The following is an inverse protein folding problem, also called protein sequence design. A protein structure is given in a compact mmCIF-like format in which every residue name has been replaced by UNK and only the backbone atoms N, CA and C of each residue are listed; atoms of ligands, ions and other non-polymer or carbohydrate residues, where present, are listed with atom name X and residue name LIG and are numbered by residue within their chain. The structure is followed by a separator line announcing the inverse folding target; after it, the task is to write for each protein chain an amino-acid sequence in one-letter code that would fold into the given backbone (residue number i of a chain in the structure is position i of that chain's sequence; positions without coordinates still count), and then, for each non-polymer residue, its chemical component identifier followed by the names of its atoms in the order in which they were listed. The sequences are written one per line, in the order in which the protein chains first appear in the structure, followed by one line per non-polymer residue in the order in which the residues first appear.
data_IF_305347309685
#
_entry.id   IF_305347309685
#
_cell.length_a   1.000
_cell.length_b   1.000
_cell.length_c   1.000
_cell.angle_alpha   90.00
_cell.angle_beta   90.00
_cell.angle_gamma   90.00
#
_symmetry.space_group_name_H-M   'P 1'
#
loop_
_entity.id
_entity.type
_entity.pdbx_description
1 polymer ?
#
# COMPACT_ATOMS: atom_id res chain seq x y z
N UNK A 1 -20.48 -34.56 7.45
CA UNK A 1 -20.53 -33.40 7.56
C UNK A 1 -19.51 -33.07 8.77
N UNK A 2 -20.27 -33.96 10.06
CA UNK A 2 -19.63 -33.47 11.42
C UNK A 2 -18.02 -33.67 11.60
N UNK A 3 -17.78 -34.66 10.93
CA UNK A 3 -16.11 -34.91 10.78
C UNK A 3 -15.25 -34.13 10.13
N UNK A 4 -15.86 -33.29 9.11
CA UNK A 4 -14.88 -32.26 8.08
C UNK A 4 -14.89 -31.25 9.01
N UNK A 5 -16.14 -30.39 9.67
CA UNK A 5 -15.74 -29.21 10.77
C UNK A 5 -14.61 -29.87 11.75
N UNK A 6 -14.78 -30.62 12.16
CA UNK A 6 -13.80 -31.03 13.19
C UNK A 6 -12.40 -30.79 12.60
N UNK A 7 -12.17 -31.71 11.59
CA UNK A 7 -10.71 -31.76 10.88
C UNK A 7 -10.39 -30.11 10.21
N UNK A 8 -11.72 -29.10 10.07
CA UNK A 8 -11.13 -27.71 9.62
C UNK A 8 -11.20 -26.86 11.10
N UNK A 9 -11.48 -27.28 12.18
CA UNK A 9 -11.46 -26.41 13.32
C UNK A 9 -10.17 -27.18 13.93
N UNK A 10 -9.99 -28.44 13.43
CA UNK A 10 -8.28 -28.64 13.95
C UNK A 10 -6.96 -28.01 12.88
N UNK A 11 -7.16 -28.09 12.07
CA UNK A 11 -6.86 -27.20 10.64
C UNK A 11 -6.44 -26.13 11.68
N UNK A 12 -7.50 -24.97 11.94
CA UNK A 12 -7.61 -23.51 12.09
C UNK A 12 -6.72 -23.14 13.89
N UNK A 13 -6.29 -24.87 14.78
CA UNK A 13 -5.81 -24.40 16.12
C UNK A 13 -4.43 -25.28 15.71
N UNK A 14 -4.11 -25.34 14.34
CA UNK A 14 -2.32 -25.01 14.45
C UNK A 14 -1.98 -24.00 14.10
N UNK A 15 -1.08 -23.89 14.81
CA UNK A 15 -0.03 -22.63 15.04
C UNK A 15 0.62 -22.16 13.68
N UNK A 16 -0.27 -21.76 12.82
CA UNK A 16 0.24 -21.55 11.20
C UNK A 16 1.50 -20.20 11.58
N UNK A 17 2.81 -20.49 11.01
CA UNK A 17 3.67 -19.31 11.20
C UNK A 17 3.21 -17.99 10.57
N UNK A 18 2.80 -17.24 12.12
CA UNK A 18 2.52 -15.54 11.08
C UNK A 18 3.66 -15.11 11.20
N UNK A 19 3.92 -13.74 10.74
CA UNK A 19 4.76 -13.55 9.71
C UNK A 19 4.63 -12.05 10.42
N UNK A 20 5.08 -10.80 10.80
CA UNK A 20 5.48 -9.42 10.81
C UNK A 20 5.96 -8.83 10.07
N UNK A 21 5.83 -7.97 9.68
CA UNK A 21 7.16 -7.05 8.56
C UNK A 21 6.15 -5.75 8.75
N UNK A 22 7.53 -4.89 8.78
CA UNK A 22 7.82 -3.74 8.75
C UNK A 22 8.56 -3.03 7.42
N UNK A 23 7.52 -2.28 6.59
CA UNK A 23 8.36 -1.39 5.44
C UNK A 23 8.65 -0.25 5.48
N UNK A 24 10.02 0.22 5.15
CA UNK A 24 10.30 2.16 4.89
C UNK A 24 9.94 1.84 3.49
N UNK A 25 9.81 3.27 2.62
CA UNK A 25 9.38 3.16 1.34
C UNK A 25 9.89 4.22 1.07
N UNK A 26 10.44 4.66 -0.04
CA UNK A 26 10.22 6.11 -1.32
C UNK A 26 9.83 5.20 -2.49
N UNK A 27 8.93 6.16 -3.18
CA UNK A 27 8.89 6.25 -4.73
C UNK A 27 8.33 7.52 -5.36
N UNK A 28 7.35 7.14 -6.47
CA UNK A 28 7.20 8.33 -7.14
C UNK A 28 5.69 7.65 -7.48
N UNK A 29 4.51 9.48 -7.29
CA UNK A 29 3.32 8.89 -7.81
C UNK A 29 3.16 9.85 -9.05
N UNK A 30 2.74 9.15 -10.42
CA UNK A 30 2.80 9.60 -11.29
C UNK A 30 1.76 10.05 -11.89
N UNK A 31 0.89 10.51 -11.15
CA UNK A 31 -0.47 11.13 -11.55
C UNK A 31 -0.54 12.34 -10.95
N UNK A 32 -1.11 13.40 -11.25
CA UNK A 32 -1.19 14.05 -12.52
C UNK A 32 0.50 14.43 -13.29
N UNK A 33 1.30 14.49 -11.98
CA UNK A 33 2.66 14.54 -12.51
C UNK A 33 3.60 13.69 -11.22
N UNK A 34 5.20 13.59 -11.77
CA UNK A 34 5.95 12.84 -11.22
C UNK A 34 6.59 13.38 -9.36
N UNK A 35 5.57 13.10 -8.46
CA UNK A 35 5.87 13.49 -7.27
C UNK A 35 6.63 12.81 -6.42
N UNK A 36 7.26 13.17 -5.38
CA UNK A 36 7.80 12.21 -4.19
C UNK A 36 7.18 11.23 -3.16
N UNK A 37 6.66 10.24 -3.44
CA UNK A 37 6.14 9.62 -2.00
C UNK A 37 7.19 9.12 -0.86
N UNK A 38 6.58 8.90 0.40
CA UNK A 38 7.50 8.61 1.18
C UNK A 38 6.33 7.38 2.23
N UNK A 39 7.00 6.25 2.45
CA UNK A 39 5.73 6.21 3.93
C UNK A 39 6.24 5.13 4.66
N UNK A 40 5.22 4.19 5.31
CA UNK A 40 5.72 3.32 5.87
C UNK A 40 4.47 2.26 6.17
N UNK A 41 4.77 0.78 6.23
CA UNK A 41 3.42 -0.18 6.38
C UNK A 41 3.83 -1.00 7.47
N UNK A 42 2.89 -1.45 8.18
CA UNK A 42 3.24 -2.40 9.15
C UNK A 42 2.10 -3.68 8.67
N UNK A 43 2.84 -5.10 8.73
CA UNK A 43 1.52 -6.12 8.12
C UNK A 43 2.17 -7.29 9.10
N UNK A 44 0.78 -8.11 8.65
CA UNK A 44 0.96 -9.33 9.56
C UNK A 44 0.25 -10.32 8.21
N UNK A 45 0.84 -11.67 8.30
CA UNK A 45 0.54 -12.44 7.53
C UNK A 45 0.40 -13.88 7.74
N UNK A 46 -0.49 -14.73 7.13
CA UNK A 46 -0.10 -16.16 7.25
C UNK A 46 -0.26 -17.09 6.61
N UNK A 47 0.96 -17.94 5.40
CA UNK A 47 0.61 -18.41 4.52
C UNK A 47 0.46 -17.53 3.25
N UNK A 48 -0.75 -17.66 2.55
CA UNK A 48 -0.87 -16.99 1.56
C UNK A 48 -1.76 -15.54 1.98
N UNK A 49 -2.17 -15.57 2.77
CA UNK A 49 -2.99 -13.68 3.31
C UNK A 49 -2.40 -13.22 4.25
N UNK A 50 -2.67 -12.20 3.87
CA UNK A 50 -1.55 -11.04 4.75
C UNK A 50 -2.82 -9.71 4.90
N UNK A 51 -2.58 -9.01 6.10
CA UNK A 51 -3.05 -7.18 6.01
C UNK A 51 -1.51 -6.77 6.58
N UNK A 52 -1.95 -5.36 5.96
CA UNK A 52 -0.86 -4.74 5.88
C UNK A 52 -1.87 -2.62 6.42
N UNK A 53 -1.37 -2.44 7.65
CA UNK A 53 -1.61 -0.64 7.38
C UNK A 53 -0.47 -0.34 6.55
N UNK A 54 -0.79 0.96 5.67
CA UNK A 54 0.24 1.22 5.50
C UNK A 54 -0.38 3.45 5.22
N UNK A 55 0.76 4.14 6.02
CA UNK A 55 0.98 5.49 5.79
C UNK A 55 1.68 5.87 4.31
N UNK A 56 1.33 6.61 3.76
CA UNK A 56 1.87 7.55 2.86
C UNK A 56 1.51 8.74 2.64
N UNK A 57 2.76 9.62 2.16
CA UNK A 57 2.67 10.94 1.88
C UNK A 57 3.36 11.21 0.52
N UNK A 58 2.86 11.84 -0.37
CA UNK A 58 3.06 12.43 -1.56
C UNK A 58 3.10 14.17 -1.57
N UNK A 59 4.04 14.26 -2.12
CA UNK A 59 4.71 15.76 -2.21
C UNK A 59 3.76 16.50 -2.58
N UNK A 60 3.24 17.85 -2.84
CA UNK A 60 2.42 18.82 -3.75
C UNK A 60 3.22 19.06 -4.86
N UNK A 61 2.91 19.20 -6.26
CA UNK A 61 3.32 20.11 -7.23
C UNK A 61 2.98 21.22 -7.93
N UNK A 62 3.14 22.36 -7.70
CA UNK A 62 2.72 23.69 -7.53
C UNK A 62 2.94 24.50 -9.20
N UNK A 63 4.78 23.43 -9.87
CA UNK A 63 4.95 24.12 -11.33
C UNK A 63 4.16 23.15 -12.45
N UNK A 64 3.15 22.94 -12.47
CA UNK A 64 2.26 22.51 -13.30
C UNK A 64 1.65 23.69 -14.10
N UNK A 65 1.91 23.75 -15.39
CA UNK A 65 1.44 24.42 -16.69
C UNK A 65 0.31 25.38 -15.85
N UNK A 66 0.45 26.52 -16.66
CA UNK A 66 -0.81 27.64 -16.53
C UNK A 66 -2.15 26.92 -16.56
N UNK A 67 -3.11 26.94 -15.53
CA UNK A 67 -4.51 26.41 -15.86
C UNK A 67 -4.75 25.79 -14.39
N UNK A 68 -6.14 25.72 -13.55
CA UNK A 68 -6.80 25.39 -12.60
C UNK A 68 -6.38 23.71 -12.40
N UNK A 69 -6.49 22.82 -13.41
CA UNK A 69 -6.54 21.50 -13.32
C UNK A 69 -5.37 20.80 -13.30
N UNK A 70 -4.17 21.36 -13.12
CA UNK A 70 -2.63 21.34 -13.47
C UNK A 70 -2.40 21.48 -12.08
N UNK A 71 -2.59 21.55 -10.92
CA UNK A 71 -2.15 21.48 -9.60
C UNK A 71 -2.14 20.42 -8.91
N UNK A 72 -1.43 19.72 -8.44
CA UNK A 72 -1.55 18.41 -7.30
C UNK A 72 -1.19 18.67 -6.21
N UNK A 73 -2.42 18.43 -5.64
CA UNK A 73 -2.02 18.78 -4.15
C UNK A 73 -0.82 18.02 -3.60
N UNK A 74 -0.99 18.30 -1.73
CA UNK A 74 -0.17 16.71 -1.06
C UNK A 74 -1.30 15.73 -0.41
N UNK A 75 -0.97 14.97 -0.76
CA UNK A 75 -1.81 13.33 -0.74
C UNK A 75 -1.29 12.72 0.34
N UNK A 76 -1.74 12.77 1.61
CA UNK A 76 -1.58 11.77 2.72
C UNK A 76 -2.22 10.67 2.74
N UNK A 77 -2.06 9.83 2.80
CA UNK A 77 -2.94 7.98 2.81
C UNK A 77 -2.98 7.27 4.04
N UNK A 78 -3.86 6.66 4.06
CA UNK A 78 -4.09 6.06 5.33
C UNK A 78 -4.44 5.04 5.23
N UNK A 79 -4.32 3.54 4.32
CA UNK A 79 -5.11 2.40 4.20
C UNK A 79 -4.94 1.13 4.71
N UNK A 80 -5.67 0.59 4.74
CA UNK A 80 -5.93 -1.01 5.28
C UNK A 80 -5.97 -1.79 4.01
N UNK A 81 -4.73 -2.92 3.67
CA UNK A 81 -4.92 -3.32 2.99
C UNK A 81 -4.89 -5.35 2.85
N UNK A 82 -5.49 -5.83 2.31
CA UNK A 82 -5.28 -7.27 2.26
C UNK A 82 -4.40 -7.62 1.18
N UNK A 83 -3.70 -8.85 1.65
CA UNK A 83 -2.69 -9.41 0.32
C UNK A 83 -3.02 -10.55 0.47
N UNK A 84 -2.99 -10.77 -1.26
CA UNK A 84 -2.64 -12.29 -1.65
C UNK A 84 -1.51 -12.65 -2.14
N UNK A 85 -0.23 -13.46 -1.50
CA UNK A 85 0.77 -13.52 -1.17
C UNK A 85 1.40 -15.26 -1.84
N UNK A 86 2.44 -15.15 -2.67
CA UNK A 86 3.02 -16.44 -2.61
C UNK A 86 3.51 -17.28 -1.77
N UNK A 87 2.91 -18.67 -1.33
CA UNK A 87 3.42 -19.44 -0.34
C UNK A 87 4.59 -19.51 0.45
N UNK A 88 5.33 -19.92 -0.99
CA UNK A 88 6.94 -20.00 -0.78
C UNK A 88 7.66 -19.08 -1.36
N UNK A 89 8.34 -18.24 -1.13
CA UNK A 89 9.51 -17.86 -1.84
C UNK A 89 9.81 -18.28 -3.11
N UNK A 90 9.93 -17.94 -4.28
CA UNK A 90 10.72 -18.45 -6.01
C UNK A 90 11.78 -17.35 -5.91
N UNK A 91 12.76 -18.02 -6.54
CA UNK A 91 14.07 -17.80 -6.56
C UNK A 91 14.23 -16.64 -5.44
N UNK A 92 14.20 -16.74 -3.89
CA UNK A 92 13.92 -15.70 -2.81
C UNK A 92 13.29 -14.27 -3.08
N UNK A 93 12.01 -14.81 -4.14
CA UNK A 93 11.27 -13.54 -4.35
C UNK A 93 10.05 -14.21 -3.91
N UNK A 94 9.08 -12.96 -3.02
CA UNK A 94 7.70 -13.66 -2.81
C UNK A 94 7.22 -12.55 -3.30
N UNK A 95 5.99 -12.87 -4.19
CA UNK A 95 5.35 -12.08 -4.94
C UNK A 95 3.87 -12.15 -3.74
N UNK A 96 3.23 -10.73 -4.52
CA UNK A 96 1.86 -10.43 -4.08
C UNK A 96 0.57 -9.44 -4.76
N UNK A 97 -0.28 -9.55 -4.74
CA UNK A 97 -1.12 -8.83 -5.15
C UNK A 97 -1.98 -7.78 -3.63
N UNK A 98 -2.72 -6.73 -3.93
CA UNK A 98 -2.94 -6.17 -3.16
C UNK A 98 -4.29 -5.44 -2.87
N UNK A 99 -5.07 -5.65 -2.45
CA UNK A 99 -6.38 -4.90 -2.26
C UNK A 99 -6.79 -4.20 -0.88
N UNK A 100 -7.28 -2.87 -1.09
CA UNK A 100 -7.21 -1.99 0.38
C UNK A 100 -8.44 -0.72 0.05
N UNK A 101 -8.73 -0.10 1.34
CA UNK A 101 -9.01 0.98 1.39
C UNK A 101 -9.04 1.50 2.46
N UNK A 102 -9.34 2.81 2.43
CA UNK A 102 -9.35 3.57 3.72
C UNK A 102 -9.48 5.13 3.39
N UNK A 103 -8.43 6.08 4.22
CA UNK A 103 -8.95 7.38 4.64
C UNK A 103 -7.60 8.11 3.36
N UNK A 104 -7.97 9.20 2.54
CA UNK A 104 -7.16 10.01 1.83
C UNK A 104 -6.94 11.77 2.45
N UNK A 105 -6.12 12.51 2.56
CA UNK A 105 -6.30 13.92 2.70
C UNK A 105 -5.88 14.47 1.91
N UNK A 106 -6.39 15.64 1.07
CA UNK A 106 -5.43 16.33 0.52
C UNK A 106 -5.13 17.76 0.87
N UNK A 107 -4.05 18.09 0.54
CA UNK A 107 -4.19 19.21 0.99
C UNK A 107 -3.04 20.79 -0.03
N UNK A 108 -3.74 21.16 -0.71
CA UNK A 108 -3.24 22.60 -1.29
C UNK A 108 -2.59 24.05 -0.43
N UNK A 109 -1.07 24.01 -0.67
CA UNK A 109 -1.06 25.06 0.14
C UNK A 109 -1.36 26.47 -0.26
N UNK A 110 -1.54 26.52 -1.48
CA UNK A 110 -2.12 27.96 -1.96
C UNK A 110 -3.26 28.49 -1.97
N UNK A 111 -4.54 27.12 -0.85
CA UNK A 111 -6.59 27.05 -1.12
C UNK A 111 -5.98 26.05 0.44
N UNK A 112 -5.91 27.04 1.15
CA UNK A 112 -5.88 26.13 2.70
C UNK A 112 -6.78 25.84 3.18
N UNK A 113 -8.19 26.47 2.29
CA UNK A 113 -10.31 26.28 3.00
C UNK A 113 -10.42 25.17 2.37
N UNK A 114 -9.40 24.60 1.25
CA UNK A 114 -9.94 23.38 0.99
C UNK A 114 -9.63 21.68 0.98
N UNK A 115 -8.91 21.75 2.31
CA UNK A 115 -8.87 20.63 2.56
C UNK A 115 -10.12 19.36 2.89
N UNK A 116 -9.16 18.25 1.99
CA UNK A 116 -10.26 17.54 2.05
C UNK A 116 -10.19 15.98 2.40
N UNK A 117 -10.62 15.49 2.93
CA UNK A 117 -10.77 14.35 3.54
C UNK A 117 -12.14 13.00 3.27
N UNK A 118 -11.56 12.52 2.60
CA UNK A 118 -12.26 11.33 2.11
C UNK A 118 -11.94 9.66 1.94
N UNK A 119 -12.61 9.11 1.48
CA UNK A 119 -12.52 7.37 1.03
C UNK A 119 -11.58 7.18 0.19
N UNK A 120 -10.77 6.58 -0.25
CA UNK A 120 -10.27 6.19 -1.43
C UNK A 120 -10.36 4.10 -0.92
N UNK A 121 -10.01 3.80 -2.47
CA UNK A 121 -9.80 2.22 -2.55
C UNK A 121 -8.55 2.13 -3.13
N UNK A 122 -7.48 0.76 -2.84
CA UNK A 122 -6.27 0.96 -4.26
C UNK A 122 -6.66 -0.61 -4.10
N UNK A 123 -5.69 -0.70 -5.54
CA UNK A 123 -5.34 -2.21 -5.89
C UNK A 123 -4.35 -1.97 -6.52
N UNK A 124 -2.95 -3.17 -6.28
CA UNK A 124 -1.99 -3.13 -6.77
C UNK A 124 -1.06 -4.34 -7.08
N UNK A 125 -0.11 -4.67 -6.61
CA UNK A 125 0.89 -5.83 -6.15
C UNK A 125 2.48 -5.40 -6.22
N UNK A 126 3.49 -6.23 -5.98
CA UNK A 126 4.75 -6.25 -6.15
C UNK A 126 5.06 -7.68 -5.40
N UNK A 127 6.67 -7.27 -5.41
CA UNK A 127 7.47 -8.25 -4.64
C UNK A 127 8.29 -8.16 -3.23
N UNK A 128 8.50 -9.23 -2.97
CA UNK A 128 9.84 -8.57 -1.43
C UNK A 128 10.93 -9.76 -1.84
N UNK A 129 12.00 -9.33 -1.88
CA UNK A 129 13.31 -9.68 -2.27
C UNK A 129 13.96 -10.44 -1.24
N UNK A 130 14.27 -11.18 -0.73
CA UNK A 130 15.35 -11.86 0.35
C UNK A 130 16.43 -10.92 0.39
N UNK A 131 17.10 -10.30 1.23
CA UNK A 131 18.87 -10.19 1.15
C UNK A 131 19.46 -10.62 2.01
N UNK A 132 19.42 -11.15 3.37
CA UNK A 132 20.41 -11.16 4.13
C UNK A 132 19.24 -11.64 5.52
N UNK A 133 18.84 -12.78 6.10
CA UNK A 133 18.42 -13.34 7.24
C UNK A 133 16.76 -12.10 6.94
N UNK A 134 16.35 -11.50 8.12
CA UNK A 134 15.49 -11.03 7.88
C UNK A 134 14.92 -9.63 6.97
N UNK A 135 15.74 -9.16 6.34
CA UNK A 135 16.04 -7.87 5.67
C UNK A 135 15.73 -8.32 4.38
N UNK A 136 14.18 -7.93 4.04
CA UNK A 136 14.22 -7.65 2.60
C UNK A 136 13.98 -6.07 1.66
N UNK A 137 14.22 -6.40 0.12
CA UNK A 137 13.77 -5.49 -0.55
C UNK A 137 12.52 -5.66 -0.79
N UNK A 138 11.34 -4.30 -0.88
CA UNK A 138 10.10 -4.60 -1.47
C UNK A 138 10.07 -3.51 -2.91
N UNK A 139 9.37 -3.78 -3.67
CA UNK A 139 9.09 -2.95 -5.16
C UNK A 139 7.68 -3.13 -4.95
N UNK A 140 7.00 -1.85 -5.14
CA UNK A 140 5.26 -2.29 -5.36
C UNK A 140 4.60 -1.16 -6.09
N UNK A 141 3.75 -1.54 -6.77
CA UNK A 141 2.72 -0.39 -7.77
C UNK A 141 1.40 -0.98 -6.93
N UNK A 142 0.78 0.42 -7.45
CA UNK A 142 -0.64 0.35 -6.74
C UNK A 142 -1.01 1.70 -7.89
N UNK A 143 -2.35 1.56 -7.53
CA UNK A 143 -3.82 2.47 -8.55
C UNK A 143 -4.78 2.61 -7.35
N UNK A 144 -4.64 3.85 -7.23
CA UNK A 144 -5.71 4.52 -5.94
C UNK A 144 -6.98 5.22 -6.67
N UNK A 145 -7.54 4.67 -6.19
CA UNK A 145 -9.62 5.31 -6.41
C UNK A 145 -9.56 6.24 -5.33
N UNK A 146 -9.82 7.47 -5.51
CA UNK A 146 -10.27 8.21 -4.56
C UNK A 146 -11.72 8.68 -4.69
N UNK A 147 -12.65 8.62 -3.88
CA UNK A 147 -13.79 9.22 -3.80
C UNK A 147 -14.14 10.39 -3.32
N UNK A 148 -15.46 11.05 -3.37
CA UNK A 148 -15.51 12.27 -2.90
C UNK A 148 -15.50 13.19 -4.06
N UNK A 149 -14.67 14.35 -3.85
CA UNK A 149 -14.19 15.14 -5.16
C UNK A 149 -12.86 15.47 -5.29
N UNK A 150 -11.79 14.42 -5.02
CA UNK A 150 -10.85 14.86 -5.54
C UNK A 150 -10.17 15.54 -6.71
N UNK A 151 -8.99 15.95 -6.76
CA UNK A 151 -8.62 16.81 -8.07
C UNK A 151 -8.29 15.65 -9.21
N UNK A 152 -8.00 14.68 -8.88
CA UNK A 152 -7.69 13.53 -9.79
C UNK A 152 -7.93 11.87 -8.57
N UNK A 153 -9.01 11.71 -9.71
CA UNK A 153 -9.66 10.17 -9.38
C UNK A 153 -8.40 9.09 -8.92
N UNK A 154 -7.61 9.32 -10.28
CA UNK A 154 -6.91 8.23 -10.17
C UNK A 154 -5.33 8.25 -9.91
N UNK A 155 -4.79 7.66 -9.15
CA UNK A 155 -3.64 8.24 -8.59
C UNK A 155 -2.66 6.88 -8.58
N UNK A 156 -1.42 6.88 -9.69
CA UNK A 156 -0.36 5.61 -9.59
C UNK A 156 0.45 6.09 -8.76
N UNK A 157 0.84 4.87 -8.17
CA UNK A 157 2.52 5.51 -7.06
C UNK A 157 3.28 3.94 -7.68
N UNK A 158 4.56 4.14 -7.41
CA UNK A 158 5.48 3.21 -7.21
C UNK A 158 6.27 3.70 -6.16
N UNK A 159 7.05 2.29 -5.68
CA UNK A 159 8.00 2.70 -4.62
C UNK A 159 8.64 1.41 -4.31
N UNK A 160 9.93 1.60 -3.38
CA UNK A 160 11.03 0.78 -3.51
C UNK A 160 11.13 1.07 -2.07
N UNK A 161 11.68 -0.04 -0.97
CA UNK A 161 11.19 -0.21 0.41
C UNK A 161 12.35 -0.99 0.92
N UNK A 162 12.70 -0.88 2.24
CA UNK A 162 13.20 -1.57 3.08
C UNK A 162 12.22 -2.67 3.92
N UNK A 163 12.28 -3.42 4.26
CA UNK A 163 11.34 -3.84 4.59
C UNK A 163 11.71 -5.25 6.02
N UNK A 164 11.70 -5.57 7.07
CA UNK A 164 11.93 -6.03 7.97
C UNK A 164 10.93 -7.32 8.46
N UNK A 165 11.70 -8.68 8.16
CA UNK A 165 10.72 -9.42 8.41
C UNK A 165 10.57 -10.11 9.84
N UNK A 166 9.56 -10.44 10.61
CA UNK A 166 10.04 -10.76 12.66
C UNK A 166 8.81 -11.28 12.66
#
# INVERSE_FOLDING_TARGET
MRRLLVAAALLLLTPLPAFSDLTAFLGRTTTPTGRMNRGLAIGTGLLIVGFEFEYAKTDEDLDVLPGPDNVAPELTTYMFNGLLQTPVPIARMQFYGTLGGGVYHETLSVEPLNDQTNFGSNVGGGAKITIVGPLRVRVDYRIFNLHGSPRHDHVQRWYAGVNLKF
#
